data_IF_217193334329
#
_entry.id   IF_217193334329
#
_cell.length_a   1.000
_cell.length_b   1.000
_cell.length_c   1.000
_cell.angle_alpha   90.00
_cell.angle_beta   90.00
_cell.angle_gamma   90.00
#
_symmetry.space_group_name_H-M   'P 1'
#
loop_
_entity.id
_entity.type
_entity.pdbx_description
1 polymer ?
#
# COMPACT_ATOMS: atom_id res chain seq x y z
N UNK A 1 -16.54 -6.60 -12.87
CA UNK A 1 -16.73 -7.00 -11.14
C UNK A 1 -16.00 -6.12 -10.47
N UNK A 2 -16.55 -5.36 -9.76
CA UNK A 2 -16.46 -4.41 -8.46
C UNK A 2 -15.30 -5.33 -7.64
N UNK A 3 -13.98 -4.67 -7.70
CA UNK A 3 -13.08 -5.79 -6.43
C UNK A 3 -13.93 -5.29 -5.42
N UNK A 4 -13.86 -6.46 -4.39
CA UNK A 4 -14.26 -6.32 -3.23
C UNK A 4 -13.24 -5.74 -2.20
N UNK A 5 -13.02 -4.24 -2.14
CA UNK A 5 -12.08 -3.32 -1.68
C UNK A 5 -12.29 -3.59 0.15
N UNK A 6 -11.42 -4.80 0.91
CA UNK A 6 -11.10 -5.19 2.27
C UNK A 6 -10.84 -3.93 2.56
N UNK A 7 -11.62 -3.18 3.38
CA UNK A 7 -10.53 -2.14 4.55
C UNK A 7 -9.53 -2.30 5.56
N UNK A 8 -9.10 -3.83 6.07
CA UNK A 8 -7.85 -4.44 6.15
C UNK A 8 -7.30 -4.53 5.72
N UNK A 9 -7.22 -5.00 4.30
CA UNK A 9 -5.84 -5.34 3.75
C UNK A 9 -5.40 -3.83 2.56
N UNK A 10 -5.96 -2.28 3.39
CA UNK A 10 -5.35 -1.17 3.28
C UNK A 10 -4.39 -0.88 4.47
N UNK A 11 -4.53 -1.45 5.66
CA UNK A 11 -4.24 -0.83 6.53
C UNK A 11 -3.24 -2.23 6.75
N UNK A 12 -3.21 -3.16 6.38
CA UNK A 12 -1.52 -4.19 6.08
C UNK A 12 -0.78 -3.96 5.05
N UNK A 13 -1.62 -3.41 4.01
CA UNK A 13 -0.78 -2.96 2.64
C UNK A 13 0.16 -1.46 3.35
N UNK A 14 -0.73 -0.68 3.83
CA UNK A 14 -0.04 0.52 4.52
C UNK A 14 1.33 0.57 5.33
N UNK A 15 0.78 -0.54 6.34
CA UNK A 15 2.50 -0.85 7.40
C UNK A 15 3.27 -1.19 6.65
N UNK A 16 2.79 -2.00 5.32
CA UNK A 16 4.29 -2.83 4.63
C UNK A 16 4.63 -1.94 4.19
N UNK A 17 3.85 -0.94 3.24
CA UNK A 17 4.70 -0.01 2.49
C UNK A 17 5.29 0.76 3.49
N UNK A 18 5.20 1.68 4.67
CA UNK A 18 5.65 2.43 5.54
C UNK A 18 7.06 1.38 6.37
N UNK A 19 6.85 0.21 6.36
CA UNK A 19 8.16 -0.35 6.81
C UNK A 19 8.98 -0.62 5.71
N UNK A 20 8.54 -0.41 4.49
CA UNK A 20 9.99 -0.33 3.25
C UNK A 20 10.01 -2.13 2.83
N UNK A 21 8.70 -2.85 3.28
CA UNK A 21 8.62 -4.14 2.79
C UNK A 21 8.07 -4.36 1.34
N UNK A 22 7.28 -3.19 1.34
CA UNK A 22 6.03 -3.51 0.03
C UNK A 22 6.54 -1.78 -0.33
N UNK A 23 6.44 -1.94 -1.90
CA UNK A 23 6.36 -0.90 -2.81
C UNK A 23 5.15 -0.49 -2.64
N UNK A 24 4.79 0.76 -2.87
CA UNK A 24 3.37 2.00 -3.46
C UNK A 24 3.01 1.23 -4.99
N UNK A 25 4.17 1.91 -5.53
CA UNK A 25 4.33 1.85 -7.25
C UNK A 25 5.23 1.17 -7.54
N UNK A 26 5.49 0.26 -8.60
CA UNK A 26 6.52 -0.51 -9.48
C UNK A 26 7.42 0.89 -9.66
N UNK A 27 7.00 2.13 -10.00
CA UNK A 27 8.00 3.21 -9.94
C UNK A 27 8.74 3.39 -8.84
N UNK A 28 8.30 3.26 -7.56
CA UNK A 28 8.82 3.53 -6.30
C UNK A 28 9.48 2.35 -5.97
N UNK A 29 10.01 1.88 -6.73
CA UNK A 29 10.86 0.03 -5.98
C UNK A 29 11.80 -0.19 -6.80
N UNK A 30 13.06 0.88 -6.21
CA UNK A 30 14.22 0.67 -6.69
C UNK A 30 14.75 -0.99 -5.72
N UNK A 31 14.17 -1.59 -5.00
CA UNK A 31 14.40 -2.90 -4.34
C UNK A 31 13.91 -3.58 -4.61
N UNK A 32 12.88 -3.78 -5.91
CA UNK A 32 12.27 -5.43 -6.38
C UNK A 32 11.16 -5.54 -5.06
N UNK A 33 10.75 -4.67 -4.32
CA UNK A 33 9.55 -5.19 -3.23
C UNK A 33 8.52 -5.65 -4.20
N UNK A 34 7.91 -6.30 -3.40
CA UNK A 34 6.40 -6.60 -3.91
C UNK A 34 5.65 -5.09 -3.63
N UNK A 35 5.04 -5.11 -4.98
CA UNK A 35 3.92 -4.29 -5.10
C UNK A 35 2.77 -4.65 -4.82
N UNK A 36 2.26 -3.17 -4.22
CA UNK A 36 0.64 -3.42 -3.58
C UNK A 36 -0.31 -3.36 -5.46
N UNK A 37 -1.11 -4.20 -5.00
CA UNK A 37 -2.39 -4.49 -6.01
C UNK A 37 -2.86 -3.14 -6.37
N UNK A 38 -3.23 -2.88 -7.66
CA UNK A 38 -3.60 -1.75 -8.23
C UNK A 38 -4.67 -1.03 -7.13
N UNK A 39 -5.89 -1.88 -7.21
CA UNK A 39 -7.17 -1.65 -6.11
C UNK A 39 -7.08 -1.32 -5.39
N UNK A 40 -6.11 -1.03 -4.40
CA UNK A 40 -5.42 -0.70 -3.40
C UNK A 40 -4.78 0.40 -3.05
N UNK A 41 -3.65 0.94 -3.96
CA UNK A 41 -3.03 1.75 -4.51
C UNK A 41 -3.36 3.07 -4.19
N UNK A 42 -4.23 3.44 -4.48
CA UNK A 42 -4.97 5.36 -4.46
C UNK A 42 -5.35 5.18 -2.60
N UNK A 43 -6.20 4.01 -1.37
CA UNK A 43 -6.52 3.97 -0.86
C UNK A 43 -5.20 3.88 0.15
N UNK A 44 -4.24 3.12 0.16
CA UNK A 44 -2.93 2.47 0.93
C UNK A 44 -2.18 4.00 0.74
N UNK A 45 -2.20 4.78 -0.22
CA UNK A 45 -1.68 6.04 -0.62
C UNK A 45 -2.10 7.15 0.37
N UNK A 46 -3.40 7.28 0.58
CA UNK A 46 -4.24 8.17 1.23
C UNK A 46 -3.86 7.61 2.98
N UNK A 47 -4.02 6.19 3.26
CA UNK A 47 -3.79 6.02 4.58
C UNK A 47 -2.22 5.79 5.06
N UNK A 48 -1.36 5.56 3.98
CA UNK A 48 0.47 6.01 4.29
C UNK A 48 0.50 7.74 5.01
N UNK A 49 -0.44 8.63 3.84
CA UNK A 49 -0.17 9.97 4.42
C UNK A 49 -0.84 10.14 5.64
N UNK A 50 -1.96 9.79 5.83
CA UNK A 50 -3.27 9.90 6.88
C UNK A 50 -2.45 8.98 8.36
N UNK A 51 -1.62 8.19 8.32
CA UNK A 51 -1.44 7.53 8.99
C UNK A 51 0.34 7.61 9.35
N UNK A 52 0.95 8.60 10.29
CA UNK A 52 1.97 8.61 10.96
C UNK A 52 2.38 7.39 11.92
N UNK A 53 2.93 6.45 11.82
CA UNK A 53 3.53 5.46 12.26
C UNK A 53 5.03 5.92 13.69
N UNK A 54 4.34 6.81 14.44
CA UNK A 54 5.18 7.64 15.67
C UNK A 54 6.32 5.98 15.81
#
# INVERSE_FOLDING_TARGET
MAAVIYSWMIVAYGVLVKGGKYALAPEDNPNNLPVVPEAYREKVAEWVVTHEIG
#
